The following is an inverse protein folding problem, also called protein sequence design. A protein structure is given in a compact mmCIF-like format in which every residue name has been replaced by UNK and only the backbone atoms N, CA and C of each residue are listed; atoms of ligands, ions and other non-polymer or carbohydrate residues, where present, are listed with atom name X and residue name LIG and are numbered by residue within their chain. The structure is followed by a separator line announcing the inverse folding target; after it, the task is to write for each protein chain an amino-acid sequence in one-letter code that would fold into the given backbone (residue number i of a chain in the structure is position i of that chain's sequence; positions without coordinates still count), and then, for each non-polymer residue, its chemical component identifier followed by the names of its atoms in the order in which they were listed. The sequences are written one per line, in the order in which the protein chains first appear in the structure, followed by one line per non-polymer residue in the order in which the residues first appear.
data_IF_687039293802
#
_entry.id   IF_687039293802
#
_cell.length_a   1.000
_cell.length_b   1.000
_cell.length_c   1.000
_cell.angle_alpha   90.00
_cell.angle_beta   90.00
_cell.angle_gamma   90.00
#
_symmetry.space_group_name_H-M   'P 1'
#
loop_
_entity.id
_entity.type
_entity.pdbx_description
1 polymer ?
#
# COMPACT_ATOMS: atom_id res chain seq x y z
N UNK A 1 -25.10 44.23 -34.80
CA UNK A 1 -24.67 42.55 -35.36
C UNK A 1 -23.94 41.82 -34.97
N UNK A 2 -22.85 42.66 -35.87
CA UNK A 2 -21.61 42.15 -36.00
C UNK A 2 -20.89 42.30 -34.26
N UNK A 3 -21.06 43.28 -33.68
CA UNK A 3 -20.33 43.41 -32.11
C UNK A 3 -20.63 42.39 -31.27
N UNK A 4 -21.74 41.70 -31.37
CA UNK A 4 -22.57 40.80 -30.14
C UNK A 4 -21.60 39.74 -30.38
N UNK A 5 -21.31 39.29 -31.28
CA UNK A 5 -19.97 37.89 -32.01
C UNK A 5 -18.78 38.51 -30.63
N UNK A 6 -18.27 39.16 -30.92
CA UNK A 6 -17.30 39.65 -30.37
C UNK A 6 -16.45 39.61 -29.07
N UNK A 7 -18.01 39.55 -28.19
CA UNK A 7 -17.75 39.88 -26.46
C UNK A 7 -18.01 38.20 -26.47
N UNK A 8 -18.66 37.46 -26.95
CA UNK A 8 -19.21 36.18 -26.51
C UNK A 8 -17.39 35.11 -26.42
N UNK A 9 -16.60 35.49 -27.43
CA UNK A 9 -15.01 34.80 -27.66
C UNK A 9 -14.68 34.79 -26.45
N UNK A 10 -14.38 35.69 -25.83
CA UNK A 10 -12.93 36.35 -24.73
C UNK A 10 -13.86 35.68 -23.39
N UNK A 11 -15.45 35.60 -23.39
CA UNK A 11 -16.11 34.97 -22.07
C UNK A 11 -16.18 33.23 -22.32
N UNK A 12 -16.48 33.16 -22.80
CA UNK A 12 -15.87 31.23 -23.03
C UNK A 12 -14.41 31.07 -22.98
N UNK A 13 -13.80 31.65 -23.20
CA UNK A 13 -12.14 31.56 -22.91
C UNK A 13 -11.75 31.59 -21.26
N UNK A 14 -12.65 33.04 -20.78
CA UNK A 14 -12.54 32.98 -19.31
C UNK A 14 -13.15 32.10 -18.50
N UNK A 15 -14.24 31.14 -19.09
CA UNK A 15 -14.85 30.28 -18.42
C UNK A 15 -14.28 28.93 -18.48
N UNK A 16 -13.52 28.62 -19.59
CA UNK A 16 -12.75 27.46 -20.01
C UNK A 16 -11.65 27.49 -18.70
N UNK A 17 -10.80 28.99 -18.73
CA UNK A 17 -9.75 29.02 -17.84
C UNK A 17 -10.29 28.91 -16.22
N UNK A 18 -11.29 29.24 -15.82
CA UNK A 18 -11.99 29.08 -14.40
C UNK A 18 -12.55 27.87 -14.19
N UNK A 19 -12.72 26.55 -15.36
CA UNK A 19 -12.51 25.56 -14.71
C UNK A 19 -11.29 25.03 -13.97
N UNK A 20 -11.40 24.45 -12.45
CA UNK A 20 -10.87 24.28 -11.67
C UNK A 20 -10.08 22.79 -12.02
N UNK A 21 -8.43 23.10 -12.45
CA UNK A 21 -7.54 22.29 -12.72
C UNK A 21 -7.82 20.87 -11.38
N UNK A 22 -8.61 20.74 -10.52
CA UNK A 22 -8.67 20.09 -9.66
C UNK A 22 -9.45 18.95 -9.82
N UNK A 23 -8.79 17.74 -10.49
CA UNK A 23 -9.72 16.62 -10.34
C UNK A 23 -9.49 16.39 -9.27
N UNK A 24 -11.21 16.38 -8.37
CA UNK A 24 -11.04 15.78 -7.25
C UNK A 24 -10.81 14.46 -6.71
N UNK A 25 -9.38 14.24 -6.80
CA UNK A 25 -8.73 13.25 -6.14
C UNK A 25 -9.78 12.41 -5.05
N UNK A 26 -10.33 11.45 -5.59
CA UNK A 26 -11.80 10.66 -4.61
C UNK A 26 -10.57 10.12 -4.01
N UNK A 27 -10.29 10.44 -2.69
CA UNK A 27 -9.41 9.98 -1.44
C UNK A 27 -10.17 8.36 -1.57
N UNK A 28 -9.34 7.63 -1.86
CA UNK A 28 -8.96 6.42 -1.65
C UNK A 28 -8.10 5.43 -0.93
N UNK A 29 -8.75 4.65 -0.26
CA UNK A 29 -7.86 3.71 0.38
C UNK A 29 -6.94 2.69 -0.31
N UNK A 30 -5.24 3.53 -1.13
CA UNK A 30 -4.91 2.87 -1.44
C UNK A 30 -3.68 1.77 -1.58
N UNK A 31 -3.58 1.78 0.05
CA UNK A 31 -3.31 0.89 0.69
C UNK A 31 -3.90 -0.68 0.25
N UNK A 32 -5.43 -0.78 0.77
CA UNK A 32 -6.91 -1.74 0.60
C UNK A 32 -6.54 -1.96 -1.41
N UNK A 33 -6.33 -0.84 -1.63
CA UNK A 33 -6.78 -1.13 -3.34
C UNK A 33 -5.33 -2.25 -4.13
N UNK A 34 -4.18 -1.65 -3.71
CA UNK A 34 -2.76 -2.33 -3.95
C UNK A 34 -3.16 -3.97 -3.26
N UNK A 35 -3.56 -3.92 -2.07
CA UNK A 35 -3.69 -5.45 -1.32
C UNK A 35 -4.60 -5.99 -2.25
N UNK A 36 -5.30 -5.48 -2.64
CA UNK A 36 -6.32 -6.49 -3.54
C UNK A 36 -6.28 -6.56 -4.43
N UNK A 37 -5.35 -6.01 -5.46
CA UNK A 37 -4.47 -6.07 -6.75
C UNK A 37 -3.80 -7.72 -7.08
N UNK A 38 -4.14 -7.55 -7.94
CA UNK A 38 -3.96 -9.09 -8.42
C UNK A 38 -2.18 -8.79 -8.75
N UNK A 39 -0.73 -9.56 -8.16
CA UNK A 39 0.56 -9.63 -8.13
C UNK A 39 1.08 -8.52 -7.80
N UNK A 40 0.51 -8.56 -6.83
CA UNK A 40 1.12 -7.46 -5.94
C UNK A 40 1.99 -8.39 -4.26
N UNK A 41 2.96 -7.78 -4.27
CA UNK A 41 3.49 -8.69 -2.87
C UNK A 41 2.84 -8.18 -1.72
N UNK A 42 2.97 -9.73 -1.19
CA UNK A 42 2.17 -9.47 0.97
C UNK A 42 3.47 -8.95 1.25
N UNK A 43 2.61 -7.77 2.22
CA UNK A 43 3.86 -7.37 3.28
C UNK A 43 3.93 -8.83 4.32
N UNK A 44 5.45 -8.57 4.94
CA UNK A 44 5.68 -9.87 5.87
C UNK A 44 5.12 -9.33 7.15
N UNK A 45 4.38 -10.19 7.92
CA UNK A 45 3.75 -9.94 8.85
C UNK A 45 4.67 -10.33 10.26
N UNK A 46 6.10 -10.68 10.38
CA UNK A 46 6.96 -11.29 11.16
C UNK A 46 7.72 -10.57 11.22
N UNK A 47 8.85 -10.04 11.85
CA UNK A 47 10.35 -9.93 12.00
C UNK A 47 11.52 -10.64 11.03
N UNK A 48 11.91 -9.27 9.84
CA UNK A 48 12.96 -9.88 9.00
C UNK A 48 13.47 -9.49 9.36
N UNK A 49 14.98 -9.54 9.52
CA UNK A 49 16.09 -9.42 9.10
C UNK A 49 16.59 -9.09 7.70
N UNK A 50 17.29 -7.78 7.18
CA UNK A 50 17.86 -7.75 6.03
C UNK A 50 19.28 -9.16 5.80
N UNK A 51 18.97 -9.74 5.41
CA UNK A 51 19.42 -10.99 5.31
C UNK A 51 19.16 -11.87 4.23
N UNK A 52 20.34 -12.85 3.64
CA UNK A 52 20.38 -13.61 2.70
C UNK A 52 18.61 -14.41 2.50
N UNK A 53 19.04 -14.37 0.99
CA UNK A 53 17.50 -15.51 0.45
C UNK A 53 17.75 -16.46 1.09
N UNK A 54 18.67 -17.01 1.84
CA UNK A 54 18.40 -18.32 2.07
C UNK A 54 17.92 -18.49 3.25
N UNK A 55 17.92 -17.71 4.44
CA UNK A 55 16.78 -17.43 5.76
C UNK A 55 15.51 -17.23 5.27
N UNK A 56 14.83 -16.86 3.89
CA UNK A 56 13.48 -16.54 3.94
C UNK A 56 13.48 -18.23 3.04
N UNK A 57 14.07 -18.49 2.00
CA UNK A 57 13.62 -20.23 1.70
C UNK A 57 13.83 -21.05 2.85
N UNK A 58 14.15 -20.56 4.22
CA UNK A 58 14.07 -22.06 4.98
C UNK A 58 12.98 -22.06 5.31
N UNK A 59 11.87 -21.03 5.34
CA UNK A 59 10.35 -21.98 5.43
C UNK A 59 9.55 -21.53 4.26
N UNK A 60 10.22 -20.61 3.21
CA UNK A 60 8.77 -20.12 2.00
C UNK A 60 9.34 -21.36 0.85
N UNK A 61 10.28 -22.04 0.97
CA UNK A 61 10.30 -22.57 -0.14
C UNK A 61 9.45 -24.10 -0.41
N UNK A 62 9.36 -24.55 1.24
CA UNK A 62 7.95 -25.65 1.37
C UNK A 62 7.00 -25.56 1.98
N UNK A 63 6.65 -24.34 2.51
CA UNK A 63 6.04 -23.94 3.52
C UNK A 63 6.06 -24.62 5.11
N UNK A 64 7.06 -24.01 5.75
CA UNK A 64 7.26 -24.69 6.96
C UNK A 64 6.59 -23.85 7.33
N UNK A 65 6.24 -24.56 8.72
CA UNK A 65 5.51 -23.68 9.76
C UNK A 65 3.73 -23.02 9.06
N UNK A 66 3.53 -23.48 8.03
CA UNK A 66 2.35 -22.43 7.51
C UNK A 66 3.10 -21.26 6.77
N UNK A 67 3.94 -21.34 6.57
CA UNK A 67 4.67 -20.14 5.71
C UNK A 67 4.21 -20.31 4.25
N UNK A 68 3.54 -19.49 3.32
CA UNK A 68 3.15 -19.26 2.19
C UNK A 68 4.78 -19.85 1.08
N UNK A 69 4.11 -20.49 -0.05
CA UNK A 69 5.55 -21.26 -0.80
C UNK A 69 5.61 -19.79 -1.48
N UNK A 70 6.34 -19.61 -1.72
CA UNK A 70 7.20 -18.42 -2.86
C UNK A 70 7.00 -19.09 -4.53
N UNK A 71 6.01 -18.08 -5.32
CA UNK A 71 5.79 -19.03 -6.50
C UNK A 71 7.27 -18.47 -7.64
N UNK A 72 8.79 -18.09 -6.83
CA UNK A 72 9.59 -17.55 -7.38
C UNK A 72 10.95 -17.47 -6.38
N UNK A 73 11.25 -18.60 -6.17
CA UNK A 73 12.28 -19.20 -5.72
C UNK A 73 13.68 -18.70 -6.23
N UNK A 74 13.72 -18.18 -7.35
CA UNK A 74 14.92 -18.29 -8.28
C UNK A 74 14.65 -16.37 -8.05
N UNK A 75 13.90 -15.45 -7.23
CA UNK A 75 14.29 -14.09 -7.31
C UNK A 75 15.17 -13.76 -5.77
N UNK A 76 16.88 -13.94 -5.78
CA UNK A 76 17.27 -13.95 -4.49
C UNK A 76 17.14 -12.79 -3.16
N UNK A 77 16.41 -11.50 -3.99
CA UNK A 77 16.52 -10.28 -2.80
C UNK A 77 15.04 -9.96 -2.79
N UNK A 78 14.56 -10.77 -1.76
CA UNK A 78 12.83 -10.63 -1.90
C UNK A 78 12.58 -9.17 -0.88
N UNK A 79 13.52 -8.31 -0.29
CA UNK A 79 13.10 -7.42 0.37
C UNK A 79 13.27 -6.13 -0.92
N UNK A 80 13.20 -6.29 -2.03
CA UNK A 80 13.09 -5.39 -3.32
C UNK A 80 11.54 -5.31 -3.19
N UNK A 81 10.97 -6.24 -3.25
CA UNK A 81 9.37 -6.24 -2.85
C UNK A 81 8.41 -6.35 -2.14
N UNK A 82 9.02 -7.06 -1.14
CA UNK A 82 8.06 -7.57 0.24
C UNK A 82 8.88 -6.42 1.54
N UNK A 83 7.94 -5.89 1.90
CA UNK A 83 8.71 -4.55 3.12
C UNK A 83 7.81 -5.25 4.01
N UNK A 84 8.70 -5.05 4.84
CA UNK A 84 8.13 -5.37 6.65
C UNK A 84 6.77 -4.67 6.92
N UNK A 85 5.96 -5.77 7.20
CA UNK A 85 4.61 -5.10 7.72
C UNK A 85 4.30 -5.27 9.25
N UNK A 86 2.81 -5.02 9.68
CA UNK A 86 2.63 -4.60 11.12
C UNK A 86 2.93 -5.88 11.65
N UNK A 87 3.76 -6.37 12.53
CA UNK A 87 3.97 -7.16 13.77
C UNK A 87 3.20 -7.64 14.76
N UNK A 88 1.55 -8.40 14.64
CA UNK A 88 0.90 -8.29 16.02
C UNK A 88 1.70 -9.41 16.86
N UNK A 89 2.19 -8.77 17.71
CA UNK A 89 2.67 -9.51 19.18
C UNK A 89 1.28 -10.08 19.53
N UNK A 90 1.38 -11.33 20.03
CA UNK A 90 0.18 -11.62 21.22
C UNK A 90 0.92 -11.85 22.16
N UNK A 91 0.69 -10.39 23.10
CA UNK A 91 1.31 -10.69 24.63
C UNK A 91 0.51 -10.95 25.11
N UNK A 92 -0.26 -11.77 26.80
CA UNK A 92 -0.98 -12.04 27.27
C UNK A 92 -1.17 -10.37 27.88
N UNK A 93 -2.11 -9.89 27.80
CA UNK A 93 -2.17 -8.90 28.30
C UNK A 93 -2.25 -9.03 29.82
N UNK A 94 -1.58 -8.45 30.66
CA UNK A 94 -1.24 -8.40 32.14
C UNK A 94 -2.14 -7.92 32.50
N UNK A 95 -3.47 -8.57 33.19
CA UNK A 95 -4.44 -7.30 33.90
C UNK A 95 -3.88 -6.86 35.22
N UNK A 96 -3.81 -5.48 35.21
CA UNK A 96 -2.91 -4.76 36.27
C UNK A 96 -4.16 -4.98 37.25
N UNK A 97 -4.22 -5.56 37.97
CA UNK A 97 -4.69 -5.76 39.60
C UNK A 97 -4.13 -4.55 40.15
N UNK A 98 -4.90 -3.80 40.30
CA UNK A 98 -4.93 -2.55 40.96
C UNK A 98 -4.95 -2.81 42.75
N UNK A 99 -3.82 -3.05 43.11
CA UNK A 99 -3.89 -3.44 44.49
C UNK A 99 -3.69 -1.89 45.22
N UNK A 100 -5.07 -1.40 45.77
CA UNK A 100 -5.40 -0.39 46.60
C UNK A 100 -4.41 -0.63 47.82
N UNK A 101 -3.33 0.39 48.13
CA UNK A 101 -2.98 0.36 49.66
C UNK A 101 -3.30 2.13 49.81
#
# INVERSE_FOLDING_TARGET
MKTLSRCLIPLACLCALALPAGAAEKGGDYAKDAASAEGTPATVPHRMDDKAHADCLACHLTGVRGAPVTPHPERRDCAQCHVQGEIKRNTPEKKKDGKKR
#
